data_IF_058740438764
#
_entry.id   IF_058740438764
#
_cell.length_a   1.000
_cell.length_b   1.000
_cell.length_c   1.000
_cell.angle_alpha   90.00
_cell.angle_beta   90.00
_cell.angle_gamma   90.00
#
_symmetry.space_group_name_H-M   'P 1'
#
loop_
_entity.id
_entity.type
_entity.pdbx_description
1 polymer ?
#
# COMPACT_ATOMS: atom_id res chain seq x y z
N UNK A 1 50.34 7.00 72.91
CA UNK A 1 50.44 5.82 72.74
C UNK A 1 49.69 5.15 71.44
N UNK A 2 50.37 4.68 70.49
CA UNK A 2 50.28 3.11 69.94
C UNK A 2 49.14 3.02 69.96
N UNK A 3 48.73 2.72 68.08
CA UNK A 3 48.17 1.54 67.60
C UNK A 3 47.79 1.98 65.89
N UNK A 4 48.20 2.02 65.12
CA UNK A 4 48.21 0.72 64.12
C UNK A 4 47.08 0.86 63.15
N UNK A 5 47.48 1.29 61.71
CA UNK A 5 46.82 1.12 60.71
C UNK A 5 46.85 -0.43 60.43
N UNK A 6 45.64 -0.76 59.93
CA UNK A 6 45.94 -1.76 58.83
C UNK A 6 44.37 -1.55 58.09
N UNK A 7 44.79 -1.30 56.27
CA UNK A 7 44.94 -2.52 55.69
C UNK A 7 44.37 -2.45 54.37
N UNK A 8 44.99 -2.78 53.01
CA UNK A 8 44.24 -2.81 51.55
C UNK A 8 42.72 -3.24 51.97
N UNK A 9 41.83 -2.60 51.38
CA UNK A 9 40.83 -3.18 50.20
C UNK A 9 40.70 -2.45 48.77
N UNK A 10 41.27 -2.68 48.13
CA UNK A 10 41.03 -1.98 46.66
C UNK A 10 39.41 -2.65 46.40
N UNK A 11 38.50 -1.30 46.22
CA UNK A 11 36.99 -1.54 45.60
C UNK A 11 37.45 -1.15 44.42
N UNK A 12 37.16 -2.40 43.74
CA UNK A 12 37.23 -2.47 42.18
C UNK A 12 36.16 -1.75 41.50
N UNK A 13 36.42 -0.38 40.92
CA UNK A 13 35.57 -0.10 39.42
C UNK A 13 35.14 -1.03 39.09
N UNK A 14 33.68 -1.30 39.44
CA UNK A 14 32.80 -2.06 38.44
C UNK A 14 32.36 -1.17 37.40
N UNK A 15 32.43 -1.48 36.07
CA UNK A 15 32.07 -0.68 34.95
C UNK A 15 30.34 -0.70 35.15
N UNK A 16 29.63 0.43 35.07
CA UNK A 16 27.97 0.12 34.90
C UNK A 16 27.83 0.09 33.25
N UNK A 17 27.51 -1.38 33.09
CA UNK A 17 27.28 -1.41 31.77
C UNK A 17 25.77 -0.63 31.68
N UNK A 18 25.84 0.04 31.26
CA UNK A 18 24.23 1.11 30.46
C UNK A 18 24.09 -0.30 29.37
N UNK A 19 23.33 -1.10 29.79
CA UNK A 19 22.50 -1.56 28.11
C UNK A 19 21.54 -0.60 28.39
N UNK A 20 22.75 0.30 26.89
CA UNK A 20 21.55 1.09 25.83
C UNK A 20 20.71 0.06 25.34
N UNK A 21 19.31 0.00 25.80
CA UNK A 21 18.09 -0.29 25.40
C UNK A 21 18.11 0.28 24.23
N UNK A 22 18.42 0.35 23.15
CA UNK A 22 17.78 0.79 21.31
C UNK A 22 16.08 0.58 21.47
N UNK A 23 15.95 1.81 22.11
CA UNK A 23 14.53 1.73 21.88
C UNK A 23 14.39 2.11 20.40
N UNK A 24 14.07 0.44 19.70
CA UNK A 24 13.75 0.74 18.23
C UNK A 24 12.27 1.26 18.55
N UNK A 25 12.24 2.56 17.98
CA UNK A 25 11.60 3.39 17.80
C UNK A 25 9.93 2.33 16.59
N UNK A 26 9.01 2.43 17.51
CA UNK A 26 8.24 1.31 16.90
C UNK A 26 7.73 2.10 15.29
N UNK A 27 8.32 1.37 14.12
CA UNK A 27 8.50 1.78 12.87
C UNK A 27 6.86 1.85 12.60
N UNK A 28 6.08 3.31 12.91
CA UNK A 28 4.93 3.62 12.56
C UNK A 28 4.43 3.48 11.08
N UNK A 29 3.62 1.83 11.40
CA UNK A 29 2.97 1.83 9.98
C UNK A 29 2.45 2.88 8.84
N UNK A 30 2.61 3.28 7.54
CA UNK A 30 1.70 4.34 7.20
C UNK A 30 0.17 3.75 7.20
N UNK A 31 -0.25 5.31 7.02
CA UNK A 31 -1.60 5.52 6.86
C UNK A 31 -2.09 4.47 5.32
N UNK A 32 -3.32 4.46 5.19
CA UNK A 32 -3.67 4.05 4.14
C UNK A 32 -3.60 5.19 2.70
N UNK A 33 -3.88 5.98 3.01
CA UNK A 33 -3.83 7.08 1.80
C UNK A 33 -2.21 7.37 2.00
N UNK A 34 -1.37 7.87 2.50
CA UNK A 34 -0.21 7.68 2.35
C UNK A 34 0.46 6.47 1.70
N UNK A 35 0.09 5.20 2.02
CA UNK A 35 0.60 3.95 1.09
C UNK A 35 0.07 4.24 -0.30
N UNK A 36 -1.11 4.38 -0.42
CA UNK A 36 -1.79 4.39 -1.67
C UNK A 36 -1.20 5.39 -2.84
N UNK A 37 -0.65 6.51 -2.10
CA UNK A 37 0.13 7.89 -3.02
C UNK A 37 1.37 6.74 -3.41
N UNK A 38 2.01 6.02 -2.24
CA UNK A 38 3.19 5.64 -2.51
C UNK A 38 3.17 4.29 -3.94
N UNK A 39 2.33 3.90 -3.66
CA UNK A 39 2.09 2.55 -4.52
C UNK A 39 1.57 3.29 -5.99
N UNK A 40 1.00 4.35 -6.07
CA UNK A 40 0.50 5.21 -7.33
C UNK A 40 1.86 5.56 -7.99
N UNK A 41 2.63 6.20 -7.25
CA UNK A 41 4.04 7.00 -7.80
C UNK A 41 4.78 5.87 -8.44
N UNK A 42 4.97 4.79 -7.45
CA UNK A 42 6.03 3.16 -7.84
C UNK A 42 5.45 3.04 -9.03
N UNK A 43 4.25 3.04 -9.46
CA UNK A 43 3.41 2.63 -11.06
C UNK A 43 3.93 3.29 -11.63
N UNK A 44 4.04 5.12 -11.51
CA UNK A 44 3.51 6.01 -12.62
C UNK A 44 5.61 5.93 -12.91
N UNK A 45 6.09 5.86 -12.12
CA UNK A 45 7.77 5.90 -12.24
C UNK A 45 8.00 5.04 -13.37
N UNK A 46 7.71 3.43 -12.85
CA UNK A 46 7.49 2.49 -13.87
C UNK A 46 7.46 2.50 -15.20
N UNK A 47 6.06 3.35 -15.56
CA UNK A 47 5.49 3.01 -16.74
C UNK A 47 6.82 4.12 -17.49
N UNK A 48 6.84 5.52 -17.01
CA UNK A 48 7.69 6.45 -17.41
C UNK A 48 9.14 6.05 -17.89
N UNK A 49 9.50 4.74 -16.78
CA UNK A 49 10.59 4.21 -17.27
C UNK A 49 10.63 3.27 -18.33
N UNK A 50 9.78 2.41 -18.55
CA UNK A 50 9.07 1.58 -19.83
C UNK A 50 8.65 2.34 -20.97
N UNK A 51 8.18 3.59 -21.29
CA UNK A 51 8.20 4.35 -22.26
C UNK A 51 9.66 4.97 -23.11
N UNK A 52 10.41 5.23 -21.41
CA UNK A 52 11.72 5.97 -21.76
C UNK A 52 12.86 4.66 -22.83
N UNK A 53 12.27 3.92 -22.41
CA UNK A 53 13.16 2.44 -23.28
C UNK A 53 12.86 1.93 -24.89
N UNK A 54 11.73 2.49 -24.96
CA UNK A 54 10.85 2.31 -26.55
C UNK A 54 10.82 1.09 -26.85
N UNK A 55 10.51 0.01 -25.98
CA UNK A 55 10.72 -1.13 -26.01
C UNK A 55 9.27 -1.71 -26.96
N UNK A 56 9.69 -2.58 -28.52
CA UNK A 56 9.01 -2.61 -29.23
C UNK A 56 7.35 -3.37 -28.57
N UNK A 57 7.48 -4.08 -27.90
CA UNK A 57 6.40 -5.35 -27.64
C UNK A 57 7.01 -5.19 -25.61
N UNK A 58 6.21 -3.49 -25.07
CA UNK A 58 6.00 -3.73 -23.46
C UNK A 58 4.99 -4.54 -22.99
N UNK A 59 5.53 -5.51 -22.62
CA UNK A 59 4.66 -6.34 -21.83
C UNK A 59 4.00 -5.60 -20.07
N UNK A 60 2.44 -6.22 -20.04
CA UNK A 60 2.10 -5.30 -18.87
C UNK A 60 2.81 -5.45 -17.81
N UNK A 61 3.95 -5.67 -17.47
CA UNK A 61 4.30 -6.49 -16.29
C UNK A 61 4.57 -5.70 -15.09
N UNK A 62 4.24 -4.58 -15.36
CA UNK A 62 4.63 -3.08 -14.50
C UNK A 62 3.19 -2.96 -14.03
N UNK A 63 2.09 -3.28 -14.24
CA UNK A 63 0.94 -3.61 -13.86
C UNK A 63 0.58 -4.73 -12.73
N UNK A 64 0.11 -4.06 -11.37
CA UNK A 64 0.08 -4.68 -10.27
C UNK A 64 -0.76 -3.87 -9.33
N UNK A 65 -1.46 -4.74 -8.37
CA UNK A 65 -2.34 -4.76 -7.40
C UNK A 65 -1.80 -5.07 -5.70
N UNK A 66 -0.64 -5.86 -6.29
CA UNK A 66 -0.17 -6.23 -4.62
C UNK A 66 0.00 -5.08 -3.85
N UNK A 67 0.35 -3.97 -3.89
CA UNK A 67 0.69 -3.24 -3.31
C UNK A 67 -0.52 -2.42 -2.52
N UNK A 68 -1.96 -2.25 -3.28
CA UNK A 68 -3.11 -1.80 -3.01
C UNK A 68 -3.36 -2.65 -1.95
N UNK A 69 -3.30 -4.34 -2.37
CA UNK A 69 -3.46 -5.29 -1.13
C UNK A 69 -3.12 -5.09 0.07
N UNK A 70 -1.73 -5.04 0.52
CA UNK A 70 -0.84 -4.31 1.18
C UNK A 70 -1.17 -3.09 1.51
N UNK A 71 -1.69 -2.12 1.33
CA UNK A 71 -2.24 -0.73 1.81
C UNK A 71 -3.69 -1.23 2.76
N UNK A 72 -4.58 -1.65 1.83
CA UNK A 72 -5.54 -2.27 2.70
C UNK A 72 -5.21 -2.92 4.20
N UNK A 73 -4.73 -4.04 4.10
CA UNK A 73 -4.15 -4.84 4.65
C UNK A 73 -3.07 -4.20 6.22
N UNK A 74 -2.31 -3.00 5.70
CA UNK A 74 -1.80 -2.29 6.85
C UNK A 74 -3.04 -1.20 7.26
N UNK A 75 -3.96 -0.75 6.87
CA UNK A 75 -4.82 0.05 7.39
C UNK A 75 -5.39 -1.09 8.43
N UNK A 76 -6.21 -2.40 8.00
CA UNK A 76 -6.35 -3.72 8.71
C UNK A 76 -5.62 -3.31 10.27
N UNK A 77 -4.38 -3.91 10.20
CA UNK A 77 -3.47 -3.77 11.31
C UNK A 77 -3.53 -2.53 12.15
N UNK A 78 -3.28 -1.48 11.73
CA UNK A 78 -3.68 -0.51 12.25
C UNK A 78 -4.93 -0.70 13.20
N UNK A 79 -5.91 -0.65 12.50
CA UNK A 79 -7.15 -0.95 13.01
C UNK A 79 -7.34 -1.58 14.51
N UNK A 80 -6.95 -3.21 14.06
CA UNK A 80 -6.55 -3.97 15.04
C UNK A 80 -5.80 -3.41 16.17
N UNK A 81 -4.71 -2.67 16.34
CA UNK A 81 -3.90 -1.92 17.51
C UNK A 81 -4.93 -0.84 17.97
N UNK A 82 -6.00 -0.18 17.26
CA UNK A 82 -6.89 1.00 17.79
C UNK A 82 -7.25 0.61 18.91
N UNK A 83 -8.34 1.27 19.59
CA UNK A 83 -9.11 1.28 20.98
C UNK A 83 -10.67 0.87 20.12
N UNK A 84 -11.02 1.57 19.42
CA UNK A 84 -11.74 1.13 18.66
C UNK A 84 -11.67 0.60 17.30
N UNK A 85 -11.37 -0.65 17.37
CA UNK A 85 -11.61 -1.84 15.73
C UNK A 85 -12.69 -1.69 15.10
N UNK A 86 -13.77 -1.72 15.63
CA UNK A 86 -15.07 -1.72 14.80
C UNK A 86 -15.11 -0.33 14.05
N UNK A 87 -15.14 0.73 14.68
CA UNK A 87 -15.32 1.84 13.78
C UNK A 87 -13.93 2.15 12.93
N UNK A 88 -12.71 2.10 13.52
CA UNK A 88 -11.76 2.15 12.55
C UNK A 88 -11.98 1.40 11.29
N UNK A 89 -12.22 -0.16 11.22
CA UNK A 89 -12.44 -0.82 10.03
C UNK A 89 -13.90 -0.44 9.23
N UNK A 90 -15.24 -0.62 9.77
CA UNK A 90 -15.67 0.76 9.04
C UNK A 90 -15.56 1.58 8.31
N UNK A 91 -14.82 2.57 8.74
CA UNK A 91 -14.48 3.61 8.11
C UNK A 91 -13.21 3.80 6.94
N UNK A 92 -12.34 2.53 7.58
CA UNK A 92 -11.38 1.99 6.24
C UNK A 92 -12.03 1.08 5.23
N UNK A 93 -13.10 0.87 5.59
CA UNK A 93 -13.75 0.11 4.16
C UNK A 93 -14.49 1.22 2.87
N UNK A 94 -14.92 2.19 3.78
CA UNK A 94 -15.95 3.56 3.26
C UNK A 94 -14.67 3.93 2.43
N UNK A 95 -13.50 4.26 3.17
CA UNK A 95 -12.39 5.18 2.50
C UNK A 95 -12.24 4.29 1.01
N UNK A 96 -12.08 3.32 1.09
CA UNK A 96 -11.87 1.77 0.28
C UNK A 96 -12.45 2.31 -1.25
N UNK A 97 -13.87 2.39 -0.68
CA UNK A 97 -14.91 2.13 -1.45
C UNK A 97 -15.06 3.60 -2.44
N UNK A 98 -14.75 4.43 -1.39
CA UNK A 98 -14.92 5.88 -2.00
C UNK A 98 -13.64 6.15 -2.61
N UNK A 99 -12.84 5.86 -2.44
CA UNK A 99 -11.19 5.65 -3.42
C UNK A 99 -11.99 5.06 -4.49
N UNK A 100 -12.22 3.95 -4.42
CA UNK A 100 -12.72 2.97 -5.60
C UNK A 100 -13.51 3.49 -6.67
N UNK A 101 -14.66 4.72 -5.85
CA UNK A 101 -15.66 5.46 -7.12
C UNK A 101 -15.07 6.44 -7.34
N UNK A 102 -14.30 7.21 -6.64
CA UNK A 102 -13.47 8.05 -7.53
C UNK A 102 -12.37 7.62 -8.78
N UNK A 103 -12.15 6.57 -8.55
CA UNK A 103 -11.24 5.96 -9.78
C UNK A 103 -12.01 6.08 -10.88
N UNK A 104 -13.08 5.21 -10.89
CA UNK A 104 -13.82 4.61 -11.70
C UNK A 104 -14.04 5.94 -12.18
N UNK A 105 -14.83 6.87 -11.94
CA UNK A 105 -15.16 8.16 -12.85
C UNK A 105 -14.28 8.38 -13.58
N UNK A 106 -12.73 7.82 -13.28
CA UNK A 106 -11.62 9.08 -14.45
C UNK A 106 -11.58 7.85 -15.29
N UNK A 107 -12.15 6.74 -15.39
CA UNK A 107 -12.27 5.73 -16.48
C UNK A 107 -13.02 5.66 -17.73
N UNK A 108 -12.33 6.24 -18.97
CA UNK A 108 -12.99 5.76 -20.22
C UNK A 108 -13.87 4.71 -20.44
N UNK A 109 -15.25 4.27 -20.65
CA UNK A 109 -15.91 3.44 -20.97
C UNK A 109 -14.72 2.24 -22.46
N UNK A 110 -14.57 1.25 -22.55
CA UNK A 110 -14.37 0.65 -23.75
C UNK A 110 -14.65 1.23 -25.06
N UNK A 111 -13.85 1.03 -25.82
CA UNK A 111 -14.73 1.72 -27.49
C UNK A 111 -15.68 0.24 -28.09
N UNK A 112 -16.70 0.17 -28.19
CA UNK A 112 -17.45 -0.62 -28.71
C UNK A 112 -17.27 -1.29 -30.16
N UNK A 113 -16.64 -0.11 -30.79
CA UNK A 113 -16.40 -0.42 -32.38
C UNK A 113 -15.31 -1.82 -32.34
N UNK A 114 -15.44 -2.12 -33.47
CA UNK A 114 -15.27 -4.02 -33.74
C UNK A 114 -13.78 -3.61 -34.47
N UNK A 115 -13.47 -2.67 -34.84
CA UNK A 115 -12.24 -2.07 -35.89
C UNK A 115 -11.36 -2.20 -35.28
N UNK A 116 -11.23 -2.41 -33.59
CA UNK A 116 -9.77 -1.75 -33.10
C UNK A 116 -8.81 -3.10 -32.95
N UNK A 117 -7.92 -3.40 -33.49
CA UNK A 117 -6.64 -4.80 -33.11
C UNK A 117 -6.94 -4.27 -31.53
N UNK A 118 -7.59 -5.56 -31.32
CA UNK A 118 -7.63 -5.99 -29.43
C UNK A 118 -6.03 -6.37 -28.87
N UNK A 119 -5.47 -5.76 -29.01
CA UNK A 119 -4.11 -6.05 -28.42
C UNK A 119 -4.66 -7.33 -26.73
N UNK A 120 -3.95 -7.91 -26.05
CA UNK A 120 -3.97 -8.23 -24.74
C UNK A 120 -4.19 -7.08 -23.52
N UNK A 121 -3.76 -5.90 -23.77
CA UNK A 121 -3.56 -4.66 -22.90
C UNK A 121 -5.27 -4.53 -23.14
N UNK A 122 -6.05 -4.42 -24.51
CA UNK A 122 -7.40 -3.75 -24.61
C UNK A 122 -8.62 -4.81 -24.02
N UNK A 123 -8.05 -6.12 -24.40
CA UNK A 123 -9.05 -7.03 -23.55
C UNK A 123 -9.04 -7.14 -22.29
N UNK A 124 -7.67 -6.86 -21.70
CA UNK A 124 -8.09 -6.83 -20.14
C UNK A 124 -8.43 -5.48 -19.94
N UNK A 125 -8.06 -4.62 -20.48
CA UNK A 125 -8.83 -3.44 -19.97
C UNK A 125 -10.58 -3.74 -19.85
N UNK A 126 -10.89 -3.93 -20.97
CA UNK A 126 -12.19 -4.16 -21.02
C UNK A 126 -13.01 -5.68 -19.29
N UNK A 127 -11.76 -6.19 -19.36
CA UNK A 127 -12.37 -7.35 -18.28
C UNK A 127 -12.32 -7.13 -16.90
N UNK A 128 -11.46 -6.06 -16.80
CA UNK A 128 -10.97 -5.60 -15.54
C UNK A 128 -12.07 -4.42 -15.06
N UNK A 129 -12.06 -3.83 -16.07
CA UNK A 129 -13.71 -2.65 -15.58
C UNK A 129 -15.09 -3.14 -15.68
N UNK A 130 -15.30 -4.37 -16.71
CA UNK A 130 -16.17 -5.27 -16.15
C UNK A 130 -16.30 -5.27 -14.80
N UNK A 131 -15.16 -6.09 -13.81
CA UNK A 131 -15.05 -6.64 -12.61
C UNK A 131 -15.06 -5.20 -12.22
N UNK A 132 -14.60 -4.54 -11.94
CA UNK A 132 -13.89 -3.38 -11.12
C UNK A 132 -15.70 -2.63 -10.96
N UNK A 133 -16.62 -2.20 -11.86
CA UNK A 133 -17.92 -2.31 -11.90
C UNK A 133 -19.07 -3.04 -11.17
N UNK A 134 -18.43 -4.52 -11.16
CA UNK A 134 -19.11 -5.90 -10.85
C UNK A 134 -19.74 -5.33 -9.41
N UNK A 135 -20.70 -6.43 -8.64
CA UNK A 135 -20.76 -6.18 -7.39
C UNK A 135 -20.62 -7.67 -6.90
N UNK A 136 -20.10 -7.83 -5.51
CA UNK A 136 -19.97 -9.23 -4.68
C UNK A 136 -20.92 -10.40 -5.30
N UNK A 137 -20.54 -11.54 -4.82
CA UNK A 137 -21.44 -12.43 -5.50
C UNK A 137 -22.06 -13.11 -4.82
N UNK A 138 -21.88 -12.73 -3.55
CA UNK A 138 -23.17 -13.01 -2.75
C UNK A 138 -22.24 -12.20 -1.42
N UNK A 139 -23.05 -12.64 0.01
CA UNK A 139 -22.83 -12.58 1.58
C UNK A 139 -21.57 -12.93 1.94
N UNK A 140 -19.95 -12.72 1.28
CA UNK A 140 -19.14 -13.53 1.97
C UNK A 140 -18.84 -13.40 3.40
N UNK A 141 -19.24 -12.76 4.05
CA UNK A 141 -19.23 -12.18 5.17
C UNK A 141 -20.01 -12.81 6.30
N UNK A 142 -21.13 -13.18 5.80
CA UNK A 142 -22.37 -13.27 6.60
C UNK A 142 -22.04 -14.59 7.89
N UNK A 143 -22.67 -14.60 8.31
CA UNK A 143 -22.81 -15.45 10.23
C UNK A 143 -21.54 -15.52 11.13
N UNK A 144 -20.85 -14.44 10.70
CA UNK A 144 -19.52 -14.33 11.06
C UNK A 144 -19.95 -13.42 12.98
N UNK A 145 -19.03 -13.23 13.92
CA UNK A 145 -19.26 -12.13 14.99
C UNK A 145 -19.28 -10.70 14.03
N UNK A 146 -19.46 -9.58 14.84
CA UNK A 146 -19.42 -8.57 14.43
C UNK A 146 -17.95 -7.80 14.17
N UNK A 147 -17.14 -8.42 14.94
CA UNK A 147 -15.79 -7.63 14.34
C UNK A 147 -14.87 -8.65 13.36
N UNK A 148 -14.98 -9.71 13.15
CA UNK A 148 -15.05 -10.25 11.85
C UNK A 148 -16.19 -10.07 10.60
N UNK A 149 -17.24 -9.69 10.83
CA UNK A 149 -17.70 -9.05 9.49
C UNK A 149 -16.94 -7.83 8.89
N UNK A 150 -17.08 -6.85 10.17
CA UNK A 150 -16.33 -5.45 9.61
C UNK A 150 -14.82 -5.61 9.20
N UNK A 151 -14.37 -6.06 9.42
CA UNK A 151 -13.18 -7.37 9.04
C UNK A 151 -13.26 -7.39 8.10
N UNK A 152 -14.04 -8.47 7.17
CA UNK A 152 -14.21 -9.11 6.24
C UNK A 152 -14.55 -7.67 5.05
N UNK A 153 -15.47 -6.95 5.30
CA UNK A 153 -16.23 -5.77 5.13
C UNK A 153 -14.95 -5.13 4.38
N UNK A 154 -13.64 -4.79 5.20
CA UNK A 154 -12.71 -3.84 4.83
C UNK A 154 -11.77 -4.66 3.65
N UNK A 155 -12.18 -5.99 4.21
CA UNK A 155 -10.86 -6.89 2.92
C UNK A 155 -11.29 -7.17 1.56
N UNK A 156 -13.11 -6.73 1.54
CA UNK A 156 -13.26 -6.88 0.40
C UNK A 156 -13.58 -5.77 -0.64
N UNK A 157 -13.69 -4.28 0.31
CA UNK A 157 -13.84 -3.04 -0.15
C UNK A 157 -12.18 -2.60 -0.49
N UNK A 158 -11.29 -3.05 -0.12
CA UNK A 158 -9.39 -3.37 -0.96
C UNK A 158 -9.71 -4.37 -1.87
N UNK A 159 -10.42 -5.43 -1.93
CA UNK A 159 -10.39 -6.38 -3.08
C UNK A 159 -11.12 -5.66 -4.38
N UNK A 160 -12.36 -4.68 -4.12
CA UNK A 160 -13.16 -3.74 -5.20
C UNK A 160 -12.15 -3.21 -5.52
N UNK A 161 -11.41 -1.91 -4.85
CA UNK A 161 -10.36 -1.18 -4.82
C UNK A 161 -9.05 -1.56 -5.97
N UNK A 162 -8.75 -2.30 -5.41
CA UNK A 162 -7.74 -3.19 -6.58
C UNK A 162 -8.44 -3.50 -8.12
N UNK A 163 -9.23 -4.02 -8.19
CA UNK A 163 -9.87 -3.98 -9.57
C UNK A 163 -10.01 -3.00 -10.25
N UNK A 164 -10.52 -1.89 -9.65
CA UNK A 164 -10.54 -0.57 -10.05
C UNK A 164 -9.05 0.23 -10.36
N UNK A 165 -8.25 0.21 -9.65
CA UNK A 165 -6.95 0.58 -9.74
C UNK A 165 -5.77 -0.04 -11.03
N UNK A 166 -6.03 -1.40 -10.85
CA UNK A 166 -5.65 -2.39 -12.32
C UNK A 166 -6.83 -2.12 -12.98
N UNK A 167 -7.60 -1.87 -13.46
CA UNK A 167 -8.38 -1.14 -14.79
C UNK A 167 -7.63 0.10 -14.55
N UNK A 168 -7.33 1.25 -13.84
CA UNK A 168 -6.61 2.89 -14.19
C UNK A 168 -5.26 2.15 -14.85
N UNK A 169 -4.12 1.51 -13.97
CA UNK A 169 -2.87 0.87 -14.59
C UNK A 169 -3.12 0.32 -15.98
N UNK A 170 -4.25 -0.47 -16.39
CA UNK A 170 -4.37 -0.99 -17.54
C UNK A 170 -4.75 0.25 -19.19
N UNK A 171 -5.73 1.49 -18.27
CA UNK A 171 -6.28 2.60 -19.01
C UNK A 171 -4.72 3.80 -18.86
N UNK A 172 -3.84 3.44 -18.20
CA UNK A 172 -2.82 4.36 -17.87
C UNK A 172 -1.96 4.16 -19.19
N UNK A 173 -1.72 2.70 -19.13
CA UNK A 173 -0.81 1.86 -20.00
C UNK A 173 -0.92 2.28 -21.63
N UNK A 174 -2.34 2.15 -22.10
CA UNK A 174 -2.85 2.72 -23.08
C UNK A 174 -3.28 3.84 -23.16
N UNK A 175 -2.92 5.04 -22.16
CA UNK A 175 -2.80 6.48 -22.46
C UNK A 175 -4.30 7.01 -22.52
N UNK A 176 -4.93 5.72 -21.84
CA UNK A 176 -6.49 6.36 -22.00
C UNK A 176 -7.04 6.84 -20.49
N UNK A 177 -6.31 7.44 -19.57
CA UNK A 177 -6.41 8.00 -18.46
C UNK A 177 -5.63 8.73 -17.77
N UNK A 178 -5.40 9.90 -17.43
CA UNK A 178 -4.59 10.91 -16.61
C UNK A 178 -4.02 10.09 -15.70
N UNK A 179 -2.42 10.23 -15.16
CA UNK A 179 -2.24 10.40 -14.27
C UNK A 179 -3.06 10.73 -12.74
N UNK A 180 -2.70 9.89 -11.81
CA UNK A 180 -4.07 9.47 -10.65
C UNK A 180 -3.63 11.04 -9.61
N UNK A 181 -2.23 11.47 -9.60
CA UNK A 181 -2.67 12.96 -9.29
C UNK A 181 -2.83 13.85 -10.33
N UNK A 182 -3.32 13.90 -11.13
CA UNK A 182 -4.26 14.65 -12.42
C UNK A 182 -5.12 14.64 -12.52
N UNK A 183 -5.80 13.35 -12.24
CA UNK A 183 -7.18 13.00 -12.04
C UNK A 183 -7.82 13.12 -10.73
N UNK A 184 -6.92 13.75 -9.65
CA UNK A 184 -7.24 14.12 -8.42
C UNK A 184 -7.28 13.19 -7.23
N UNK A 185 -7.00 12.05 -7.58
CA UNK A 185 -7.85 10.78 -6.58
C UNK A 185 -6.52 10.42 -5.76
N UNK A 186 -5.17 11.04 -5.66
CA UNK A 186 -3.98 10.87 -5.37
C UNK A 186 -2.84 11.64 -5.18
N UNK A 187 -2.22 11.94 -4.07
CA UNK A 187 -1.24 13.23 -4.20
C UNK A 187 -0.16 12.56 -3.91
N UNK A 188 0.99 13.77 -4.71
CA UNK A 188 2.47 13.17 -4.90
C UNK A 188 2.80 12.72 -3.77
N UNK A 189 3.45 11.38 -3.55
CA UNK A 189 4.20 10.96 -2.62
C UNK A 189 5.71 11.45 -2.32
N UNK A 190 5.89 11.58 -1.22
CA UNK A 190 7.09 11.82 -0.95
C UNK A 190 8.29 11.03 -1.88
N UNK A 191 9.37 11.85 -2.11
CA UNK A 191 10.51 11.46 -2.67
C UNK A 191 11.31 9.91 -2.13
N UNK A 192 11.69 9.12 -2.79
CA UNK A 192 12.29 7.84 -2.17
C UNK A 192 13.58 8.22 -1.93
N UNK A 193 13.87 8.52 -0.54
CA UNK A 193 15.68 8.82 -0.44
C UNK A 193 16.08 7.08 -0.04
N UNK A 194 17.13 7.22 -0.52
CA UNK A 194 17.99 5.48 -1.06
C UNK A 194 18.35 5.97 0.87
N UNK A 195 18.28 4.77 1.32
CA UNK A 195 18.83 4.24 2.44
C UNK A 195 20.66 4.32 2.51
N UNK A 196 21.14 4.85 3.26
CA UNK A 196 22.36 4.47 3.11
C UNK A 196 22.92 3.36 3.36
N UNK A 197 23.74 2.66 2.72
CA UNK A 197 24.04 1.06 2.89
C UNK A 197 24.72 0.95 4.46
N UNK A 198 24.20 0.10 5.19
CA UNK A 198 24.96 -0.60 6.39
C UNK A 198 26.55 -0.44 6.10
N UNK A 199 27.35 0.37 7.16
CA UNK A 199 29.20 0.33 6.97
C UNK A 199 29.63 -1.35 6.96
N UNK A 200 30.05 -1.70 6.39
CA UNK A 200 30.48 -2.86 6.49
C UNK A 200 31.92 -2.80 7.60
N UNK A 201 31.41 -3.12 8.90
CA UNK A 201 32.81 -3.30 9.79
C UNK A 201 34.04 -4.20 9.36
N UNK A 202 35.20 -3.81 9.22
CA UNK A 202 36.20 -4.82 8.86
C UNK A 202 36.36 -5.90 9.94
#
# INVERSE_FOLDING_TARGET
MKGKLPGFLLRALAPALVCGAAIAGEESLPDFETCMNSEVARYERALSALRARQVEEPLLDIAGVRGVEFCGTVGIVRCDRSEDRIGCQRDLAAVQDSLRSVVLQHLQAPSETVEVPTGFADRLYRRVLALAHGRSAGPDCAGADTLHEVWCEARQANARLRLAVLAWQVARFLDRAAPAVAAGWAEAAAPVRPKARPEVQP
#
